data_IF_787688235148
#
_entry.id   IF_787688235148
#
_cell.length_a   1.000
_cell.length_b   1.000
_cell.length_c   1.000
_cell.angle_alpha   90.00
_cell.angle_beta   90.00
_cell.angle_gamma   90.00
#
_symmetry.space_group_name_H-M   'P 1'
#
loop_
_entity.id
_entity.type
_entity.pdbx_description
1 polymer ?
#
# COMPACT_ATOMS: atom_id res chain seq x y z
N UNK A 1 -1.13 -9.78 -6.61
CA UNK A 1 -2.52 -9.94 -6.14
C UNK A 1 -2.73 -9.99 -4.72
N UNK A 2 -3.58 -8.82 -4.22
CA UNK A 2 -4.23 -8.51 -2.92
C UNK A 2 -5.47 -9.55 -2.53
N UNK A 3 -5.02 -10.33 -1.54
CA UNK A 3 -6.46 -11.76 -0.88
C UNK A 3 -6.95 -10.62 -0.27
N UNK A 4 -6.55 -9.97 0.24
CA UNK A 4 -7.54 -9.35 1.41
C UNK A 4 -7.04 -8.21 1.89
N UNK A 5 -7.70 -7.18 2.85
CA UNK A 5 -7.97 -5.83 3.27
C UNK A 5 -8.08 -6.00 4.56
N UNK A 6 -7.39 -5.56 5.98
CA UNK A 6 -7.41 -5.50 7.41
C UNK A 6 -8.59 -4.49 7.47
N UNK A 7 -8.44 -3.06 6.62
CA UNK A 7 -9.27 -2.04 6.71
C UNK A 7 -9.79 -1.50 5.27
N UNK A 8 -11.33 -1.94 6.01
CA UNK A 8 -12.35 -1.42 4.69
C UNK A 8 -11.71 -0.20 4.09
N UNK A 9 -11.16 1.15 4.52
CA UNK A 9 -11.20 2.55 4.18
C UNK A 9 -10.07 2.18 2.50
N UNK A 10 -8.79 1.23 3.16
CA UNK A 10 -7.89 0.99 2.47
C UNK A 10 -8.96 -0.13 0.92
N UNK A 11 -9.88 -0.95 1.06
CA UNK A 11 -10.38 -1.43 0.44
C UNK A 11 -10.90 -0.60 -0.60
N UNK A 12 -11.70 0.54 -0.29
CA UNK A 12 -12.49 1.73 -0.85
C UNK A 12 -11.42 2.54 -1.92
N UNK A 13 -10.28 2.48 -1.18
CA UNK A 13 -9.49 3.23 -1.87
C UNK A 13 -8.69 2.80 -3.22
N UNK A 14 -8.69 1.19 -3.20
CA UNK A 14 -8.42 0.15 -4.19
C UNK A 14 -9.32 0.16 -5.05
N UNK A 15 -10.53 0.24 -4.77
CA UNK A 15 -11.97 0.38 -6.19
C UNK A 15 -12.16 1.35 -6.39
N UNK A 16 -11.15 2.52 -6.12
CA UNK A 16 -11.08 3.97 -6.82
C UNK A 16 -12.53 4.68 -5.65
N UNK A 17 -12.89 4.25 -5.18
CA UNK A 17 -13.92 4.82 -4.11
C UNK A 17 -13.18 5.63 -2.69
N UNK A 18 -13.66 6.87 -3.23
CA UNK A 18 -13.01 8.18 -2.17
C UNK A 18 -13.49 7.95 -0.80
N UNK A 19 -12.68 7.47 0.34
CA UNK A 19 -12.37 7.54 1.84
C UNK A 19 -13.06 8.78 2.13
N UNK A 20 -14.00 8.86 2.98
CA UNK A 20 -14.34 10.00 4.04
C UNK A 20 -13.22 10.12 5.61
N UNK A 21 -12.48 8.74 5.36
CA UNK A 21 -11.99 8.76 6.60
C UNK A 21 -10.55 9.09 6.37
N UNK A 22 -9.39 8.94 5.38
CA UNK A 22 -8.72 9.15 5.51
C UNK A 22 -8.06 10.33 4.74
N UNK A 23 -7.34 11.22 4.97
CA UNK A 23 -6.54 12.19 4.18
C UNK A 23 -7.14 12.38 2.61
N UNK A 24 -7.83 12.78 1.76
CA UNK A 24 -8.12 13.22 0.23
C UNK A 24 -6.61 13.12 -0.65
N UNK A 25 -5.39 13.77 0.21
CA UNK A 25 -4.47 14.30 -0.06
C UNK A 25 -3.64 12.99 -0.70
N UNK A 26 -3.84 11.64 0.11
CA UNK A 26 -2.90 10.51 0.45
C UNK A 26 -3.52 9.32 -0.56
N UNK A 27 -4.82 9.79 -0.86
CA UNK A 27 -5.49 8.61 -1.43
C UNK A 27 -5.25 8.17 -3.16
N UNK A 28 -4.87 9.20 -3.79
CA UNK A 28 -4.26 8.72 -5.37
C UNK A 28 -3.14 8.21 -5.28
N UNK A 29 -2.08 8.53 -4.06
CA UNK A 29 -0.94 7.64 -4.74
C UNK A 29 -0.95 6.66 -3.82
N UNK A 30 -1.86 6.64 -2.42
CA UNK A 30 -2.45 5.01 -1.87
C UNK A 30 -2.74 4.55 -3.02
N UNK A 31 -3.90 4.47 -3.69
CA UNK A 31 -4.51 3.31 -4.59
C UNK A 31 -3.65 3.62 -5.85
N UNK A 32 -2.35 3.81 -5.95
CA UNK A 32 -1.54 3.80 -7.28
C UNK A 32 -0.70 2.44 -6.52
N UNK A 33 -0.03 2.94 -4.97
CA UNK A 33 0.73 1.70 -4.68
C UNK A 33 -0.19 0.04 -4.16
N UNK A 34 -1.07 0.66 -4.14
CA UNK A 34 -2.42 -0.97 -4.08
C UNK A 34 -2.30 -1.65 -4.78
N UNK A 35 -2.33 -0.96 -6.75
CA UNK A 35 -2.39 -1.43 -7.62
C UNK A 35 -1.03 -2.09 -7.76
N UNK A 36 -0.09 -1.54 -8.05
CA UNK A 36 1.50 -1.90 -7.79
C UNK A 36 1.64 -3.41 -7.09
N UNK A 37 1.41 -3.29 -6.00
CA UNK A 37 0.88 -4.56 -5.08
C UNK A 37 0.21 -5.49 -5.69
N UNK A 38 -0.79 -5.49 -5.95
CA UNK A 38 -2.03 -5.94 -7.16
C UNK A 38 -1.36 -6.79 -7.62
N UNK A 39 -0.54 -6.23 -8.91
CA UNK A 39 0.12 -6.73 -9.73
C UNK A 39 1.85 -6.89 -9.80
N UNK A 40 2.07 -7.08 -8.42
CA UNK A 40 3.08 -7.54 -8.23
C UNK A 40 3.38 -8.92 -8.34
N UNK A 41 4.44 -9.87 -8.94
CA UNK A 41 4.69 -11.19 -8.87
C UNK A 41 5.46 -11.80 -7.63
N UNK A 42 6.21 -11.03 -7.66
CA UNK A 42 7.28 -11.19 -6.22
C UNK A 42 7.75 -9.84 -5.79
N UNK A 43 8.15 -9.58 -4.50
CA UNK A 43 8.92 -8.72 -4.01
C UNK A 43 9.99 -7.95 -4.31
N UNK A 44 10.28 -7.88 -5.23
CA UNK A 44 11.63 -7.47 -6.01
C UNK A 44 11.07 -6.51 -7.18
N UNK A 45 9.85 -6.31 -7.83
CA UNK A 45 8.67 -5.73 -8.57
C UNK A 45 8.79 -4.45 -7.75
N UNK A 46 8.64 -4.86 -6.79
CA UNK A 46 7.97 -3.46 -5.36
C UNK A 46 9.29 -3.03 -5.42
N UNK A 47 10.62 -3.36 -5.16
CA UNK A 47 11.91 -2.68 -4.70
C UNK A 47 12.27 -1.77 -6.08
N UNK A 48 11.82 -2.29 -7.08
CA UNK A 48 12.15 -1.37 -8.89
C UNK A 48 11.37 -0.75 -9.24
N UNK A 49 10.17 -0.07 -8.62
CA UNK A 49 9.62 0.85 -8.16
C UNK A 49 9.97 2.28 -7.92
N UNK A 50 10.29 3.35 -8.83
CA UNK A 50 11.01 4.61 -8.37
C UNK A 50 10.08 5.04 -7.15
N UNK A 51 10.54 5.77 -5.95
CA UNK A 51 10.11 6.22 -4.68
C UNK A 51 9.41 5.31 -3.81
N UNK A 52 9.48 3.83 -3.99
CA UNK A 52 8.41 2.38 -2.81
C UNK A 52 10.03 2.62 -2.41
N UNK A 53 9.52 3.24 -0.49
CA UNK A 53 10.38 2.31 -0.09
C UNK A 53 9.93 1.58 0.77
N UNK A 54 9.97 0.36 0.27
CA UNK A 54 9.96 -0.88 1.36
C UNK A 54 10.59 -1.34 2.49
N UNK A 55 10.00 -1.78 3.58
CA UNK A 55 10.89 -1.58 4.84
C UNK A 55 10.26 -2.68 5.33
N UNK A 56 11.04 -3.92 5.91
CA UNK A 56 11.07 -4.65 6.31
C UNK A 56 10.31 -4.80 7.85
N UNK A 57 9.38 -5.54 8.52
CA UNK A 57 8.94 -5.21 9.71
C UNK A 57 9.55 -6.05 10.81
N UNK A 58 9.28 -5.81 11.77
CA UNK A 58 10.21 -6.44 12.79
C UNK A 58 9.32 -6.28 14.35
N UNK A 59 9.49 -7.33 15.07
CA UNK A 59 8.88 -8.16 16.38
C UNK A 59 7.39 -8.77 15.82
N UNK A 60 7.01 -8.52 16.58
CA UNK A 60 5.02 -9.42 15.88
C UNK A 60 4.42 -8.90 14.40
N UNK A 61 5.39 -8.25 13.74
CA UNK A 61 5.28 -8.26 12.28
C UNK A 61 6.19 -8.67 11.28
N UNK A 62 7.00 -9.56 11.99
CA UNK A 62 8.21 -10.56 11.08
C UNK A 62 7.61 -10.82 10.07
N UNK A 63 7.91 -10.73 8.68
CA UNK A 63 7.53 -11.32 7.86
C UNK A 63 6.60 -10.57 7.00
N UNK A 64 6.45 -9.44 7.29
CA UNK A 64 5.42 -8.52 6.71
C UNK A 64 6.34 -7.04 6.51
N UNK A 65 5.57 -6.28 4.87
CA UNK A 65 6.90 -5.60 4.53
C UNK A 65 5.63 -3.82 4.93
N UNK A 66 5.77 -3.01 4.72
CA UNK A 66 5.11 -1.38 4.22
C UNK A 66 5.72 -0.98 3.49
N UNK A 67 5.24 -0.13 2.97
CA UNK A 67 5.47 0.58 1.74
C UNK A 67 4.97 2.11 2.01
N UNK A 68 5.69 3.15 2.14
CA UNK A 68 5.58 4.46 2.51
C UNK A 68 4.38 4.98 1.57
N UNK A 69 3.26 5.54 1.51
CA UNK A 69 2.86 6.77 0.84
C UNK A 69 3.32 8.27 1.06
N UNK A 70 3.85 8.51 1.82
CA UNK A 70 4.56 10.05 2.07
C UNK A 70 5.55 9.91 3.39
N UNK A 71 6.22 10.99 3.82
CA UNK A 71 7.07 10.69 5.08
C UNK A 71 5.60 10.86 6.65
N UNK A 72 4.64 10.85 6.26
CA UNK A 72 3.83 10.52 7.78
C UNK A 72 2.62 9.18 7.35
N UNK A 73 2.73 9.31 6.51
CA UNK A 73 1.26 8.32 5.67
C UNK A 73 2.25 6.91 4.70
#
# INVERSE_FOLDING_TARGET
MIESFADPETEKIFKGIVSRKLPLIIQKTARRKLVYLDDADDLRDLLALPGNRLEALHGDREGQYSIRINDQY
#
